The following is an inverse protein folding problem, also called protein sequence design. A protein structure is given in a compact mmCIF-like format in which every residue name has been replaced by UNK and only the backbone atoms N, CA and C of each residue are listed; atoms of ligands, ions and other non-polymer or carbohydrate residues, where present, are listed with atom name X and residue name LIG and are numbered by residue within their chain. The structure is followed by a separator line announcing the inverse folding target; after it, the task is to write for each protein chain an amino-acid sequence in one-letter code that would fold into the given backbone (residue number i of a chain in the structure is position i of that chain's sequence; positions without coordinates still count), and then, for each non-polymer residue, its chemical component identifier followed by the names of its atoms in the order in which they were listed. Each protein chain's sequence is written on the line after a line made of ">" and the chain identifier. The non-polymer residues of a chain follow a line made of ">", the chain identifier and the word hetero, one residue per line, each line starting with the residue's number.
data_IF_992385124853
#
_entry.id   IF_992385124853
#
_cell.length_a   1.000
_cell.length_b   1.000
_cell.length_c   1.000
_cell.angle_alpha   90.00
_cell.angle_beta   90.00
_cell.angle_gamma   90.00
#
_symmetry.space_group_name_H-M   'P 1'
#
loop_
_entity.id
_entity.type
_entity.pdbx_description
1 polymer ?
#
# COMPACT_ATOMS: atom_id res chain seq x y z
N UNK A 1 -21.47 11.11 -14.96
CA UNK A 1 -22.80 10.33 -15.42
C UNK A 1 -22.78 9.78 -16.76
N UNK A 2 -22.30 10.12 -17.49
CA UNK A 2 -21.74 9.52 -18.99
C UNK A 2 -21.13 7.89 -18.71
N UNK A 3 -19.99 7.92 -17.99
CA UNK A 3 -19.53 6.63 -17.76
C UNK A 3 -20.35 5.83 -17.32
N UNK A 4 -21.25 6.14 -16.20
CA UNK A 4 -22.19 4.93 -15.55
C UNK A 4 -23.02 4.50 -16.61
N UNK A 5 -23.81 5.57 -16.97
CA UNK A 5 -24.48 5.77 -18.46
C UNK A 5 -23.89 4.18 -19.65
N UNK A 6 -22.61 4.87 -20.01
CA UNK A 6 -21.83 3.79 -20.53
C UNK A 6 -22.06 2.38 -20.30
N UNK A 7 -21.80 2.09 -18.58
CA UNK A 7 -21.19 0.93 -17.78
C UNK A 7 -22.35 0.02 -17.86
N UNK A 8 -23.40 0.69 -17.72
CA UNK A 8 -24.51 -0.13 -17.56
C UNK A 8 -25.16 -0.66 -19.16
N UNK A 9 -24.89 0.29 -19.86
CA UNK A 9 -25.38 -0.26 -21.67
C UNK A 9 -24.56 -0.97 -22.60
N UNK A 10 -23.40 -0.70 -21.99
CA UNK A 10 -22.25 -1.15 -22.68
C UNK A 10 -21.53 -3.02 -22.25
N UNK A 11 -21.63 -2.94 -20.60
CA UNK A 11 -21.26 -3.69 -19.78
C UNK A 11 -22.23 -5.05 -19.79
N UNK A 12 -22.33 -5.86 -19.86
CA UNK A 12 -22.88 -7.22 -20.15
C UNK A 12 -22.71 -7.92 -18.93
N UNK A 13 -23.04 -7.88 -17.78
CA UNK A 13 -22.87 -9.06 -16.68
C UNK A 13 -22.80 -9.98 -17.05
N UNK A 14 -21.25 -10.57 -16.57
CA UNK A 14 -21.08 -12.00 -16.91
C UNK A 14 -21.82 -13.18 -15.97
N UNK A 15 -22.02 -14.34 -16.25
CA UNK A 15 -22.43 -14.92 -15.06
C UNK A 15 -20.97 -15.09 -13.76
N UNK A 16 -21.76 -15.08 -12.37
CA UNK A 16 -20.94 -15.09 -11.31
C UNK A 16 -19.49 -16.68 -11.77
N UNK A 17 -18.58 -16.28 -11.76
CA UNK A 17 -17.52 -17.27 -12.04
C UNK A 17 -17.14 -17.88 -13.49
N UNK A 18 -18.14 -17.17 -14.11
CA UNK A 18 -17.13 -17.70 -15.63
C UNK A 18 -16.29 -17.10 -15.95
N UNK A 19 -15.45 -15.90 -15.46
CA UNK A 19 -14.11 -15.72 -15.57
C UNK A 19 -13.24 -17.31 -15.04
N UNK A 20 -13.43 -17.68 -13.52
CA UNK A 20 -12.81 -18.91 -12.71
C UNK A 20 -13.19 -19.88 -13.98
N UNK A 21 -14.70 -19.96 -14.28
CA UNK A 21 -14.75 -21.39 -15.04
C UNK A 21 -13.73 -21.35 -16.52
N UNK A 22 -13.63 -20.37 -17.11
CA UNK A 22 -13.18 -19.98 -18.21
C UNK A 22 -11.48 -20.47 -18.38
N UNK A 23 -10.57 -19.94 -16.96
CA UNK A 23 -9.46 -20.06 -16.90
C UNK A 23 -8.72 -22.06 -15.94
N UNK A 24 -10.04 -22.67 -16.36
CA UNK A 24 -9.82 -23.72 -15.73
C UNK A 24 -9.48 -23.89 -13.93
N UNK A 25 -10.45 -22.94 -12.95
CA UNK A 25 -9.54 -23.18 -12.35
C UNK A 25 -10.78 -23.60 -11.54
N UNK A 26 -11.41 -24.37 -11.94
CA UNK A 26 -12.01 -25.59 -11.20
C UNK A 26 -11.98 -26.42 -10.69
N UNK A 27 -10.23 -26.17 -9.97
CA UNK A 27 -9.45 -27.38 -9.28
C UNK A 27 -9.36 -27.44 -8.09
N UNK A 28 -9.12 -26.18 -7.41
CA UNK A 28 -9.20 -26.24 -5.63
C UNK A 28 -10.54 -26.29 -5.33
N UNK A 29 -10.97 -27.36 -4.43
CA UNK A 29 -11.91 -27.02 -3.55
C UNK A 29 -11.78 -25.72 -2.71
N UNK A 30 -11.82 -24.76 -2.83
CA UNK A 30 -11.56 -23.47 -2.27
C UNK A 30 -12.83 -23.64 -1.31
N UNK A 31 -12.83 -24.06 0.14
CA UNK A 31 -14.25 -24.32 0.86
C UNK A 31 -13.96 -22.79 1.38
N UNK A 32 -14.72 -22.77 1.45
CA UNK A 32 -15.37 -20.99 2.30
C UNK A 32 -15.27 -21.50 3.44
N UNK A 33 -14.31 -20.83 4.03
CA UNK A 33 -13.94 -20.67 5.25
C UNK A 33 -14.75 -19.26 5.99
N UNK A 34 -15.04 -19.43 7.21
CA UNK A 34 -15.98 -17.86 7.97
C UNK A 34 -15.17 -16.83 7.64
N UNK A 35 -15.62 -16.04 7.54
CA UNK A 35 -15.51 -14.82 7.63
C UNK A 35 -15.02 -14.17 8.52
N UNK A 36 -15.26 -14.60 10.10
CA UNK A 36 -14.67 -14.27 10.99
C UNK A 36 -13.52 -15.16 11.53
N UNK A 37 -13.32 -16.62 11.00
CA UNK A 37 -12.27 -17.81 10.77
C UNK A 37 -11.03 -17.05 10.08
N UNK A 38 -11.01 -16.53 9.09
CA UNK A 38 -10.08 -15.73 7.90
C UNK A 38 -9.47 -14.59 8.93
N UNK A 39 -10.81 -13.41 9.32
CA UNK A 39 -9.91 -12.38 9.99
C UNK A 39 -9.19 -12.61 11.62
N UNK A 40 -9.71 -13.66 12.20
CA UNK A 40 -8.79 -14.40 13.35
C UNK A 40 -7.52 -15.15 12.76
N UNK A 41 -7.31 -15.39 11.67
CA UNK A 41 -6.25 -16.21 10.80
C UNK A 41 -5.42 -14.91 10.12
N UNK A 42 -5.72 -14.21 10.35
CA UNK A 42 -4.93 -12.53 9.57
C UNK A 42 -4.40 -12.18 11.02
N UNK A 43 -4.82 -12.34 11.73
CA UNK A 43 -4.23 -11.65 12.97
C UNK A 43 -3.68 -12.27 13.60
N UNK A 44 -3.54 -13.80 13.66
CA UNK A 44 -2.31 -14.61 14.37
C UNK A 44 -1.30 -14.66 13.49
N UNK A 45 -1.35 -13.43 12.24
CA UNK A 45 -0.11 -13.59 11.63
C UNK A 45 0.78 -12.40 11.70
N UNK A 46 2.12 -12.25 12.72
CA UNK A 46 2.36 -11.64 13.43
C UNK A 46 3.22 -10.43 12.00
N UNK A 47 3.45 -11.42 10.81
CA UNK A 47 4.00 -10.51 9.32
C UNK A 47 2.63 -9.32 9.59
N UNK A 48 1.74 -10.31 8.70
CA UNK A 48 0.37 -9.18 8.81
C UNK A 48 0.01 -7.98 9.79
N UNK A 49 0.54 -8.19 10.39
CA UNK A 49 -0.34 -7.55 11.98
C UNK A 49 0.99 -6.04 11.96
N UNK A 50 2.21 -6.37 11.21
CA UNK A 50 2.74 -5.50 11.60
C UNK A 50 3.26 -4.14 10.65
N UNK A 51 3.48 -5.58 9.64
CA UNK A 51 3.10 -4.89 7.92
C UNK A 51 1.79 -3.85 8.15
N UNK A 52 0.39 -4.19 8.52
CA UNK A 52 -0.63 -3.22 8.57
C UNK A 52 -0.25 -2.00 9.51
N UNK A 53 -0.14 -2.61 10.32
CA UNK A 53 0.19 -1.28 11.49
C UNK A 53 1.47 -0.21 10.85
N UNK A 54 2.35 -0.47 10.02
CA UNK A 54 3.31 0.26 9.69
C UNK A 54 2.78 0.76 8.70
N UNK A 55 2.04 0.48 7.70
CA UNK A 55 1.52 0.96 6.56
C UNK A 55 0.37 2.14 7.10
N UNK A 56 -0.45 2.06 7.98
CA UNK A 56 -1.49 2.53 8.51
C UNK A 56 -0.73 3.84 9.33
N UNK A 57 0.48 3.93 9.55
CA UNK A 57 1.23 4.74 9.90
C UNK A 57 1.92 5.63 8.37
N UNK A 58 1.89 5.25 7.47
CA UNK A 58 2.80 5.79 6.63
C UNK A 58 1.20 6.35 5.88
N UNK A 59 0.39 5.95 5.54
CA UNK A 59 -0.79 6.28 5.01
C UNK A 59 -1.29 8.00 6.14
N UNK A 60 -1.38 7.93 7.47
CA UNK A 60 -1.60 8.80 8.39
C UNK A 60 -0.69 9.59 8.06
N UNK A 61 0.49 9.85 7.75
CA UNK A 61 1.53 10.82 7.78
C UNK A 61 1.40 11.28 6.25
N UNK A 62 1.07 10.70 5.33
CA UNK A 62 0.87 11.28 3.74
C UNK A 62 -0.79 11.93 3.76
N UNK A 63 -1.57 11.78 3.99
CA UNK A 63 -2.88 11.85 4.20
C UNK A 63 -2.71 13.02 5.30
N UNK A 64 -1.81 13.47 6.06
CA UNK A 64 -1.42 14.52 7.08
C UNK A 64 -1.00 15.79 6.01
N UNK A 65 -0.02 15.47 5.55
CA UNK A 65 0.83 16.20 4.71
C UNK A 65 0.14 16.73 3.16
N UNK A 66 -0.68 15.69 2.69
CA UNK A 66 -1.95 16.21 1.58
C UNK A 66 -2.91 17.02 2.32
N UNK A 67 -3.08 16.80 3.21
CA UNK A 67 -4.83 17.57 3.87
C UNK A 67 -3.71 18.93 4.07
N UNK A 68 -2.62 19.41 5.00
CA UNK A 68 -2.39 20.45 5.75
C UNK A 68 -1.22 21.40 5.02
N UNK A 69 -0.58 20.23 3.89
CA UNK A 69 0.01 21.50 3.16
C UNK A 69 -0.06 22.58 2.56
N UNK A 70 -0.98 22.49 1.66
CA UNK A 70 -2.37 24.08 1.01
C UNK A 70 -2.13 24.60 2.23
N UNK A 71 -3.08 24.20 3.49
CA UNK A 71 -3.58 25.69 4.59
C UNK A 71 -1.75 26.24 5.06
N UNK A 72 -1.22 25.41 5.19
CA UNK A 72 0.26 25.71 5.82
C UNK A 72 0.92 27.10 4.53
N UNK A 73 0.70 26.73 3.82
CA UNK A 73 1.80 27.49 2.02
C UNK A 73 0.43 29.08 1.98
N UNK A 74 -1.33 28.78 2.68
CA UNK A 74 -1.43 29.70 2.38
C UNK A 74 -1.24 31.00 3.82
N UNK A 75 -1.21 30.35 4.92
CA UNK A 75 -0.67 30.89 6.17
C UNK A 75 0.75 32.06 6.05
N UNK A 76 1.17 31.01 5.75
CA UNK A 76 2.60 31.66 5.12
C UNK A 76 2.47 32.81 3.87
N UNK A 77 1.54 32.64 3.18
CA UNK A 77 1.49 33.73 2.37
C UNK A 77 1.06 34.89 2.73
N UNK A 78 -0.25 34.65 3.47
CA UNK A 78 -0.91 35.98 4.53
C UNK A 78 0.26 36.10 5.43
N UNK A 79 1.09 35.75 5.88
CA UNK A 79 1.77 36.19 6.94
C UNK A 79 2.86 37.11 5.96
N UNK A 80 3.02 37.04 5.07
CA UNK A 80 4.34 37.55 3.91
C UNK A 80 3.45 38.86 3.33
N UNK A 81 2.35 38.81 3.72
CA UNK A 81 1.47 40.19 2.79
C UNK A 81 1.10 40.48 4.65
N UNK A 82 1.59 40.56 5.52
CA UNK A 82 1.25 41.45 6.90
C UNK A 82 -0.37 41.10 6.91
N UNK A 83 -1.10 40.17 6.30
CA UNK A 83 -2.17 40.44 6.87
C UNK A 83 -2.50 39.81 8.17
N UNK A 84 -4.13 40.12 8.92
CA UNK A 84 -4.45 39.64 10.08
C UNK A 84 -4.96 38.28 10.11
N UNK A 85 -5.67 38.09 9.08
CA UNK A 85 -6.23 37.23 9.22
C UNK A 85 -6.35 36.38 7.96
N UNK A 86 -6.18 35.08 7.42
CA UNK A 86 -5.79 34.12 6.47
C UNK A 86 -7.45 33.99 5.68
N UNK A 87 -7.99 33.95 6.36
CA UNK A 87 -9.55 33.16 6.01
C UNK A 87 -10.50 34.24 5.63
N UNK A 88 -10.44 35.59 6.59
CA UNK A 88 -11.08 36.85 6.00
C UNK A 88 -10.05 37.41 4.61
N UNK A 89 -8.74 37.43 4.41
CA UNK A 89 -8.28 38.64 3.76
C UNK A 89 -7.19 38.36 2.96
N UNK A 90 -7.06 37.15 2.76
CA UNK A 90 -6.61 35.89 1.63
C UNK A 90 -7.90 35.83 0.56
N UNK A 91 -7.49 36.70 -0.47
CA UNK A 91 -8.07 36.33 -1.75
C UNK A 91 -8.46 34.62 -2.29
N UNK A 92 -9.53 34.72 -2.46
CA UNK A 92 -10.46 33.07 -3.07
C UNK A 92 -9.38 32.62 -4.07
N UNK A 93 -9.02 33.50 -5.06
CA UNK A 93 -7.90 33.25 -6.17
C UNK A 93 -6.65 33.07 -5.76
N UNK A 94 -5.99 33.29 -4.88
CA UNK A 94 -4.34 32.87 -4.21
C UNK A 94 -4.98 31.62 -3.76
N UNK A 95 -5.81 31.37 -3.08
CA UNK A 95 -6.05 30.15 -2.43
C UNK A 95 -6.01 28.73 -3.46
N UNK A 96 -7.28 29.67 -4.49
CA UNK A 96 -7.16 28.20 -5.63
C UNK A 96 -6.20 28.01 -6.18
N UNK A 97 -5.69 28.69 -6.47
CA UNK A 97 -3.58 29.17 -7.29
C UNK A 97 -3.05 27.62 -6.55
N UNK A 98 -3.07 28.18 -4.87
CA UNK A 98 -2.20 27.05 -4.35
C UNK A 98 -2.66 25.99 -4.10
N UNK A 99 -4.37 25.59 -4.24
CA UNK A 99 -4.67 24.45 -4.30
C UNK A 99 -4.69 23.51 -5.52
N UNK A 100 -4.72 24.01 -6.88
CA UNK A 100 -4.24 23.67 -8.04
C UNK A 100 -2.92 23.61 -8.64
N UNK A 101 -2.33 24.47 -8.05
CA UNK A 101 -0.37 23.91 -8.32
C UNK A 101 -0.19 22.65 -7.24
N UNK A 102 -0.87 22.68 -5.95
CA UNK A 102 -0.39 21.05 -5.20
C UNK A 102 -1.51 20.27 -5.74
N UNK A 103 -2.10 20.19 -6.33
CA UNK A 103 -2.74 18.95 -7.09
C UNK A 103 -2.36 18.74 -8.11
N UNK A 104 -1.46 19.78 -9.04
CA UNK A 104 -1.01 19.68 -10.03
C UNK A 104 0.15 18.70 -9.61
N UNK A 105 0.69 18.90 -8.61
CA UNK A 105 2.10 18.45 -8.52
C UNK A 105 1.70 16.59 -8.01
N UNK A 106 1.22 16.98 -7.34
CA UNK A 106 0.94 15.06 -6.59
C UNK A 106 0.23 14.68 -7.65
N UNK A 107 -0.85 14.98 -8.87
CA UNK A 107 -0.62 13.90 -9.66
C UNK A 107 0.41 13.86 -10.60
N UNK A 108 1.02 14.43 -10.49
CA UNK A 108 2.17 14.54 -11.55
C UNK A 108 3.33 13.90 -10.79
N UNK A 109 3.72 13.72 -9.28
CA UNK A 109 4.37 13.19 -8.78
C UNK A 109 3.87 11.90 -8.70
N UNK A 110 2.39 11.44 -8.52
CA UNK A 110 2.01 10.14 -8.66
C UNK A 110 1.92 9.24 -9.89
N UNK A 111 2.11 10.01 -11.28
CA UNK A 111 2.09 9.61 -12.35
C UNK A 111 3.42 8.75 -12.77
N UNK A 112 4.52 9.78 -12.53
CA UNK A 112 5.74 9.60 -12.52
C UNK A 112 5.76 8.46 -11.96
N UNK A 113 5.80 8.45 -10.25
CA UNK A 113 6.25 7.50 -9.59
C UNK A 113 5.61 6.22 -10.23
N UNK A 114 4.57 5.65 -10.58
CA UNK A 114 3.96 4.51 -11.22
C UNK A 114 4.64 4.33 -12.75
N UNK A 115 5.15 5.32 -13.21
CA UNK A 115 5.88 5.14 -14.75
C UNK A 115 7.06 4.78 -14.23
N UNK A 116 7.60 5.33 -13.46
CA UNK A 116 9.23 4.92 -13.45
C UNK A 116 9.27 3.65 -12.87
N UNK A 117 8.49 3.04 -11.71
CA UNK A 117 8.27 1.81 -11.26
C UNK A 117 8.00 1.01 -11.96
N UNK A 118 6.85 1.04 -13.26
CA UNK A 118 6.68 -0.10 -14.06
C UNK A 118 7.59 -0.01 -15.26
N UNK A 119 8.38 1.12 -15.21
CA UNK A 119 9.20 0.95 -16.43
C UNK A 119 10.78 0.19 -16.18
N UNK A 120 11.00 0.69 -14.91
CA UNK A 120 12.28 -0.27 -14.23
C UNK A 120 12.11 -1.38 -13.83
N UNK A 121 10.61 -1.62 -13.61
CA UNK A 121 10.57 -3.62 -13.64
C UNK A 121 10.60 -4.24 -14.90
N UNK A 122 10.06 -3.22 -15.75
CA UNK A 122 9.90 -4.43 -17.11
C UNK A 122 11.73 -4.35 -17.55
N UNK A 123 12.49 -3.18 -17.25
CA UNK A 123 14.11 -3.04 -17.93
C UNK A 123 14.78 -4.61 -17.19
N UNK A 124 14.37 -4.54 -15.61
CA UNK A 124 14.58 -5.45 -15.28
C UNK A 124 14.43 -7.44 -15.78
N UNK A 125 13.43 -7.59 -15.97
CA UNK A 125 12.66 -8.30 -16.67
C UNK A 125 13.18 -8.72 -17.90
N UNK A 126 13.31 -7.88 -18.88
CA UNK A 126 13.28 -7.97 -19.78
C UNK A 126 14.97 -8.40 -20.14
N UNK A 127 15.76 -7.80 -19.41
CA UNK A 127 17.57 -8.42 -19.69
C UNK A 127 18.10 -6.80 -20.25
N UNK A 128 17.43 -5.78 -21.15
CA UNK A 128 18.08 -4.76 -22.01
C UNK A 128 18.36 -3.45 -20.80
N UNK A 129 19.77 -3.06 -20.94
CA UNK A 129 20.31 -1.89 -20.29
C UNK A 129 21.50 -2.56 -19.24
N UNK A 130 21.90 -1.89 -18.50
CA UNK A 130 23.09 -1.79 -17.27
C UNK A 130 22.59 -3.22 -16.53
N UNK A 131 21.80 -3.63 -16.77
CA UNK A 131 21.22 -5.26 -15.42
C UNK A 131 21.38 -6.20 -16.42
N UNK A 132 22.10 -6.08 -17.61
CA UNK A 132 22.03 -7.95 -17.83
C UNK A 132 22.31 -9.04 -17.63
N UNK A 133 23.30 -8.93 -16.22
CA UNK A 133 23.54 -9.64 -15.46
C UNK A 133 22.53 -10.02 -14.09
N UNK A 134 21.77 -9.30 -13.70
CA UNK A 134 20.86 -9.66 -12.92
C UNK A 134 19.06 -9.57 -13.28
N UNK A 135 18.90 -10.50 -14.05
CA UNK A 135 18.17 -10.99 -14.91
C UNK A 135 16.96 -12.31 -14.37
N UNK A 136 16.21 -11.72 -13.52
CA UNK A 136 15.25 -12.13 -12.56
C UNK A 136 14.30 -12.48 -12.77
N UNK A 137 13.33 -13.24 -12.61
CA UNK A 137 11.77 -13.55 -12.62
C UNK A 137 11.22 -12.80 -11.76
N UNK A 138 12.00 -12.44 -10.48
CA UNK A 138 11.75 -11.54 -9.79
C UNK A 138 12.11 -9.82 -9.23
N UNK A 139 11.65 -9.66 -10.68
CA UNK A 139 12.37 -8.25 -11.09
C UNK A 139 11.42 -6.77 -10.62
N UNK A 140 10.08 -7.80 -11.10
CA UNK A 140 9.10 -6.76 -10.23
C UNK A 140 8.69 -6.34 -8.67
N UNK A 141 9.23 -7.56 -8.28
CA UNK A 141 9.90 -7.05 -7.01
C UNK A 141 11.17 -6.79 -6.21
N UNK A 142 12.23 -7.04 -6.61
CA UNK A 142 13.45 -6.62 -6.85
C UNK A 142 13.28 -4.43 -7.27
N UNK A 143 12.71 -3.99 -8.45
CA UNK A 143 12.19 -2.98 -8.42
C UNK A 143 11.12 -2.27 -7.06
N UNK A 144 10.12 -2.87 -6.77
CA UNK A 144 9.40 -2.48 -6.04
C UNK A 144 10.04 -2.63 -4.58
N UNK A 145 11.24 -3.25 -4.28
CA UNK A 145 11.92 -3.17 -3.11
C UNK A 145 13.02 -1.89 -2.97
N UNK A 146 13.83 -1.44 -4.46
CA UNK A 146 14.37 -0.93 -4.49
C UNK A 146 13.73 0.62 -4.38
N UNK A 147 12.93 0.93 -5.39
CA UNK A 147 11.75 1.76 -5.15
C UNK A 147 11.43 2.02 -3.95
N UNK A 148 11.31 0.94 -2.70
CA UNK A 148 10.67 1.54 -1.52
C UNK A 148 12.03 1.68 -0.39
N UNK A 149 13.00 1.48 -0.96
CA UNK A 149 13.94 2.25 -0.27
C UNK A 149 13.92 3.77 -0.17
N UNK A 150 13.38 4.24 -1.64
CA UNK A 150 13.26 5.60 -2.12
C UNK A 150 11.65 6.15 -1.49
N UNK A 151 10.72 4.96 -1.59
CA UNK A 151 9.22 5.32 -1.59
C UNK A 151 8.60 4.50 -0.88
N UNK A 152 8.56 4.23 0.64
CA UNK A 152 7.83 3.12 1.49
C UNK A 152 6.55 2.94 1.75
N UNK A 153 5.68 3.47 0.70
CA UNK A 153 4.51 2.30 0.74
C UNK A 153 4.18 1.03 -0.11
N UNK A 154 5.97 0.83 -0.94
CA UNK A 154 5.23 -0.03 -2.16
C UNK A 154 6.33 -1.72 -1.45
N UNK A 155 6.56 -1.35 -0.09
CA UNK A 155 7.11 -2.89 0.02
C UNK A 155 5.80 -3.81 0.51
N UNK A 156 4.43 -3.24 0.68
CA UNK A 156 3.88 -3.85 1.85
C UNK A 156 2.56 -4.65 1.10
N UNK A 157 2.25 -4.68 -0.23
CA UNK A 157 1.99 -5.31 -1.17
C UNK A 157 2.66 -6.77 -1.68
N UNK A 158 3.84 -6.70 -1.17
CA UNK A 158 4.40 -8.02 -1.76
C UNK A 158 4.82 -8.67 -0.94
N UNK A 159 5.02 -8.51 0.44
CA UNK A 159 4.95 -9.29 2.14
C UNK A 159 3.42 -9.57 2.05
N UNK A 160 2.20 -8.73 1.99
CA UNK A 160 1.15 -9.30 2.52
C UNK A 160 0.65 -10.60 1.69
N UNK A 161 1.04 -10.08 0.33
CA UNK A 161 0.60 -11.69 -0.57
C UNK A 161 1.30 -12.29 -0.51
N UNK A 162 2.90 -12.63 -0.25
CA UNK A 162 3.67 -13.83 0.34
C UNK A 162 3.32 -14.63 1.84
N UNK A 163 2.32 -14.03 2.74
CA UNK A 163 2.36 -14.78 4.03
C UNK A 163 1.01 -14.95 4.32
N UNK A 164 0.08 -14.61 3.34
CA UNK A 164 -1.54 -14.49 2.99
C UNK A 164 -1.52 -15.57 2.10
N UNK A 165 -2.36 -16.58 2.58
CA UNK A 165 -3.41 -17.67 1.89
C UNK A 165 -3.87 -17.39 0.88
N UNK A 166 -3.65 -18.05 -0.40
CA UNK A 166 -4.45 -16.98 -1.78
C UNK A 166 -5.88 -16.66 -1.16
N UNK A 167 -7.08 -18.11 -0.61
CA UNK A 167 -8.29 -17.70 -0.22
C UNK A 167 -8.77 -16.47 0.15
N UNK A 168 -7.59 -16.05 1.08
CA UNK A 168 -7.87 -15.12 2.33
C UNK A 168 -7.04 -13.73 2.20
N UNK A 169 -6.65 -13.95 0.79
CA UNK A 169 -5.83 -12.38 0.31
C UNK A 169 -6.70 -11.33 0.22
N UNK A 170 -7.88 -11.46 -0.31
CA UNK A 170 -9.05 -10.60 -0.86
C UNK A 170 -9.35 -9.91 0.55
N UNK A 171 -9.94 -10.61 1.50
CA UNK A 171 -10.32 -10.16 3.09
C UNK A 171 -9.21 -9.41 3.70
N UNK A 172 -7.68 -10.09 3.59
CA UNK A 172 -6.90 -9.58 4.13
C UNK A 172 -6.44 -7.86 3.89
N UNK A 173 -6.48 -7.39 2.15
CA UNK A 173 -6.29 -6.27 1.46
C UNK A 173 -7.61 -6.07 1.95
N UNK A 174 -8.33 -5.81 1.92
CA UNK A 174 -9.88 -5.20 2.64
C UNK A 174 -9.31 -4.66 4.26
N UNK A 175 -9.20 -5.24 5.03
CA UNK A 175 -8.80 -4.86 6.36
C UNK A 175 -8.19 -3.89 6.35
N UNK A 176 -6.46 -4.31 5.38
CA UNK A 176 -5.36 -3.50 5.48
C UNK A 176 -5.89 -2.60 4.89
N UNK A 177 -6.53 -2.02 3.87
CA UNK A 177 -7.31 -0.86 3.32
C UNK A 177 -8.06 0.18 4.26
N UNK A 178 -9.06 -0.63 4.93
CA UNK A 178 -10.19 -0.25 5.98
C UNK A 178 -9.30 0.06 6.97
N UNK A 179 -8.19 -0.75 7.46
CA UNK A 179 -8.06 -0.11 8.80
C UNK A 179 -6.58 1.13 9.03
N UNK A 180 -5.96 1.44 7.67
CA UNK A 180 -5.25 2.30 7.08
C UNK A 180 -6.62 3.49 6.66
N UNK A 181 -7.16 3.62 6.08
CA UNK A 181 -7.96 5.04 5.60
C UNK A 181 -8.77 5.36 7.09
N UNK A 182 -9.20 4.45 8.07
CA UNK A 182 -9.31 4.93 8.78
C UNK A 182 -8.84 5.49 10.25
N UNK A 183 -7.96 4.50 10.30
CA UNK A 183 -6.47 5.63 11.27
C UNK A 183 -5.76 6.08 10.82
N UNK A 184 -5.42 5.99 9.36
CA UNK A 184 -4.30 6.96 8.56
C UNK A 184 -5.27 7.79 8.37
N UNK A 185 -5.69 8.18 6.89
CA UNK A 185 -6.07 9.13 6.73
C UNK A 185 -7.61 9.81 7.29
N UNK A 186 -7.96 9.50 7.84
CA UNK A 186 -9.61 9.88 8.15
C UNK A 186 -9.11 10.68 9.45
N UNK A 187 -8.30 9.54 10.53
CA UNK A 187 -8.01 10.29 11.57
C UNK A 187 -6.66 11.50 11.49
N UNK A 188 -6.06 11.27 10.74
CA UNK A 188 -4.92 11.78 10.66
C UNK A 188 -5.33 13.58 10.73
N UNK A 189 -5.64 14.20 9.69
CA UNK A 189 -5.93 15.92 10.01
C UNK A 189 -6.95 16.26 11.19
N UNK A 190 -7.42 15.56 12.00
CA UNK A 190 -8.27 15.78 13.26
C UNK A 190 -6.92 15.88 14.58
N UNK A 191 -6.07 14.88 14.18
CA UNK A 191 -5.18 14.31 15.26
C UNK A 191 -3.91 15.73 15.44
N UNK A 192 -3.66 15.98 14.15
CA UNK A 192 -2.27 17.10 13.68
C UNK A 192 -3.07 18.33 13.67
N UNK A 193 -4.04 18.76 13.26
CA UNK A 193 -4.98 19.99 13.71
C UNK A 193 -4.77 20.50 15.00
N UNK A 194 -5.62 19.66 15.81
CA UNK A 194 -5.28 19.60 17.67
C UNK A 194 -4.35 19.41 17.94
N UNK A 195 -3.29 18.80 17.70
CA UNK A 195 -1.98 19.47 18.31
C UNK A 195 -1.27 21.05 18.04
N UNK A 196 -1.38 20.90 16.43
CA UNK A 196 -1.21 22.58 15.83
C UNK A 196 -1.87 23.76 17.10
N UNK A 197 -2.94 22.92 17.13
CA UNK A 197 -3.91 24.58 17.68
C UNK A 197 -3.33 24.19 19.28
N UNK A 198 -2.91 23.22 19.81
CA UNK A 198 -2.16 23.19 21.26
C UNK A 198 -0.94 24.04 21.19
N UNK A 199 -0.09 23.44 20.58
CA UNK A 199 1.57 24.34 20.23
C UNK A 199 1.03 25.24 20.30
N UNK A 200 -0.23 25.85 19.20
CA UNK A 200 -0.63 27.41 18.78
C UNK A 200 -1.14 28.49 20.08
N UNK A 201 -1.30 27.80 21.65
CA UNK A 201 -1.60 28.59 21.90
C UNK A 201 -3.21 29.91 21.55
N UNK A 202 -2.84 30.84 22.23
CA UNK A 202 -3.31 31.94 21.86
C UNK A 202 -3.15 32.57 20.84
N UNK A 203 -2.13 32.93 20.06
CA UNK A 203 -1.37 32.93 18.82
C UNK A 203 -2.33 32.54 17.79
N UNK A 204 -3.62 33.21 17.37
CA UNK A 204 -4.30 33.28 16.20
C UNK A 204 -3.66 34.19 14.78
N UNK A 205 -2.11 34.82 14.69
CA UNK A 205 -1.87 35.14 13.72
C UNK A 205 -1.55 34.44 12.53
N UNK A 206 -1.33 34.67 11.54
CA UNK A 206 -1.11 33.79 10.09
C UNK A 206 0.29 32.91 10.63
N UNK A 207 1.54 33.64 10.76
CA UNK A 207 2.36 33.13 11.16
C UNK A 207 2.32 32.32 12.57
N UNK A 208 1.68 32.58 13.54
CA UNK A 208 0.86 31.36 14.64
C UNK A 208 0.83 30.05 14.34
N UNK A 209 -0.09 30.05 13.13
CA UNK A 209 -0.68 29.24 12.29
C UNK A 209 0.39 28.56 11.68
N UNK A 210 0.92 28.85 10.90
CA UNK A 210 1.86 27.98 10.13
C UNK A 210 2.72 27.76 10.90
N UNK A 211 3.63 28.34 11.82
CA UNK A 211 4.69 28.10 13.06
C UNK A 211 4.28 26.82 13.70
N UNK A 212 2.72 26.67 14.12
CA UNK A 212 2.23 25.29 14.93
C UNK A 212 1.81 24.20 14.09
N UNK A 213 1.30 24.84 12.70
CA UNK A 213 1.15 23.33 12.05
C UNK A 213 2.24 23.23 11.29
N UNK A 214 3.92 23.66 11.25
CA UNK A 214 5.21 22.57 10.49
C UNK A 214 5.32 22.02 11.65
N UNK A 215 5.56 22.92 13.06
CA UNK A 215 5.84 22.16 14.01
C UNK A 215 4.46 20.94 14.68
N UNK A 216 3.60 20.77 14.45
CA UNK A 216 2.67 19.32 14.40
C UNK A 216 3.36 18.89 13.55
N UNK A 217 3.93 18.86 12.20
CA UNK A 217 4.88 17.80 11.63
C UNK A 217 5.92 17.26 11.82
N UNK A 218 6.93 17.73 13.07
CA UNK A 218 7.66 16.65 13.70
C UNK A 218 7.07 15.57 14.41
N UNK A 219 5.58 15.61 14.46
CA UNK A 219 4.96 14.22 15.03
C UNK A 219 4.78 12.90 14.04
N UNK A 220 4.97 13.87 12.77
CA UNK A 220 5.01 12.86 11.77
C UNK A 220 6.24 12.23 11.47
N UNK A 221 7.20 12.55 11.51
CA UNK A 221 8.85 12.18 11.56
C UNK A 221 9.03 11.28 12.68
N UNK A 222 8.54 11.21 13.64
CA UNK A 222 8.42 9.94 14.79
C UNK A 222 7.26 9.26 14.69
N UNK A 223 6.71 8.84 13.94
CA UNK A 223 5.10 8.11 13.49
C UNK A 223 6.18 7.84 12.22
N UNK A 224 6.98 8.31 11.40
CA UNK A 224 7.94 7.27 10.28
C UNK A 224 8.72 6.67 10.98
N UNK A 225 9.65 6.76 11.97
CA UNK A 225 10.04 5.92 12.75
C UNK A 225 9.71 4.84 13.69
N UNK A 226 8.41 5.12 14.07
CA UNK A 226 7.56 3.89 14.54
C UNK A 226 6.88 3.04 13.37
N UNK A 227 6.34 3.75 12.45
CA UNK A 227 6.50 3.18 10.81
C UNK A 227 7.51 1.99 10.25
N UNK A 228 8.85 2.21 10.30
CA UNK A 228 10.10 1.55 10.25
C UNK A 228 10.18 0.76 10.93
N UNK A 229 10.22 0.68 12.22
CA UNK A 229 10.49 -0.16 13.33
C UNK A 229 9.22 -1.24 13.31
N UNK A 230 7.97 -1.07 13.06
CA UNK A 230 7.00 -2.18 12.93
C UNK A 230 7.41 -2.81 11.68
N UNK A 231 7.86 -2.44 10.58
CA UNK A 231 8.42 -2.31 8.90
C UNK A 231 9.29 -3.70 9.14
N UNK A 232 10.44 -3.46 10.19
CA UNK A 232 11.77 -4.32 10.81
C UNK A 232 11.36 -5.73 11.20
N UNK A 233 10.22 -5.53 12.63
CA UNK A 233 9.44 -6.63 13.01
C UNK A 233 8.88 -7.47 12.03
N UNK A 234 7.80 -6.49 11.37
CA UNK A 234 7.80 -7.20 9.83
C UNK A 234 8.51 -8.02 9.42
N UNK A 235 9.52 -7.69 9.34
CA UNK A 235 10.80 -8.40 8.00
C UNK A 235 11.22 -9.93 9.20
N UNK A 236 11.29 -9.52 10.22
CA UNK A 236 11.94 -10.36 11.21
C UNK A 236 11.25 -11.73 11.34
N UNK A 237 9.41 -11.30 11.35
CA UNK A 237 8.96 -12.12 11.52
C UNK A 237 8.54 -12.79 10.41
N UNK A 238 8.31 -12.75 9.36
CA UNK A 238 8.24 -12.80 7.82
C UNK A 238 8.74 -14.20 7.71
N UNK A 239 10.25 -14.27 7.75
CA UNK A 239 10.74 -15.64 7.13
C UNK A 239 10.19 -16.87 8.25
N UNK A 240 9.70 -16.72 9.35
CA UNK A 240 8.72 -17.97 10.12
C UNK A 240 6.94 -17.75 9.70
N UNK A 241 6.52 -17.29 9.31
CA UNK A 241 5.47 -16.98 8.88
C UNK A 241 5.43 -17.41 7.22
N UNK A 242 6.35 -17.13 6.48
CA UNK A 242 6.33 -17.44 4.85
C UNK A 242 6.80 -19.17 5.35
N UNK A 243 7.47 -19.66 6.27
CA UNK A 243 7.37 -21.16 6.39
C UNK A 243 6.35 -21.86 6.72
N UNK A 244 5.63 -21.52 7.97
CA UNK A 244 4.06 -22.33 8.33
C UNK A 244 2.82 -21.72 6.90
N UNK A 245 3.11 -20.58 6.00
CA UNK A 245 1.90 -20.21 5.03
C UNK A 245 2.97 -21.85 3.50
N UNK A 246 4.18 -21.72 3.25
CA UNK A 246 4.35 -22.92 2.73
C UNK A 246 4.14 -24.30 2.86
N UNK A 247 4.37 -24.33 4.40
CA UNK A 247 4.18 -25.77 4.82
C UNK A 247 2.22 -26.18 4.69
N UNK A 248 1.51 -25.00 4.85
CA UNK A 248 -0.03 -25.05 4.89
C UNK A 248 -0.55 -25.54 3.39
N UNK A 249 0.38 -24.47 2.63
CA UNK A 249 0.40 -24.74 0.70
C UNK A 249 0.42 -26.33 0.48
N UNK A 250 1.73 -26.78 0.96
CA UNK A 250 2.10 -27.98 1.14
C UNK A 250 1.21 -29.17 1.06
N UNK A 251 0.77 -28.97 2.37
CA UNK A 251 -0.23 -30.10 2.97
C UNK A 251 -1.96 -29.83 1.91
N UNK A 252 -2.11 -28.70 1.27
CA UNK A 252 -3.27 -28.57 0.53
C UNK A 252 -2.98 -28.99 -0.72
N UNK A 253 -1.46 -29.20 -1.47
CA UNK A 253 -1.12 -29.64 -2.58
C UNK A 253 -1.20 -30.58 -2.67
N UNK A 254 -1.13 -32.00 -1.36
CA UNK A 254 -0.96 -33.08 -1.78
C UNK A 254 -2.30 -33.33 -1.45
N UNK A 255 -2.87 -33.01 -0.52
CA UNK A 255 -4.89 -33.28 -0.57
C UNK A 255 -5.22 -33.03 -2.00
N UNK A 256 -4.83 -32.43 -2.85
CA UNK A 256 -5.17 -31.69 -4.03
C UNK A 256 -5.01 -32.93 -5.20
N UNK A 257 -4.16 -33.45 -5.37
CA UNK A 257 -3.21 -34.40 -6.31
C UNK A 257 -4.52 -35.53 -6.04
N UNK A 258 -5.23 -35.63 -7.47
CA UNK A 258 -6.25 -37.30 -7.56
C UNK A 258 -4.53 -38.52 -7.53
N UNK A 259 -5.45 -39.45 -6.66
CA UNK A 259 -4.50 -40.68 -6.61
C UNK A 259 -3.86 -41.01 -7.81
N UNK A 260 -3.83 -40.58 -9.03
CA UNK A 260 -3.31 -40.86 -10.22
C UNK A 260 -2.09 -40.32 -10.64
N UNK A 261 -1.95 -38.90 -9.80
CA UNK A 261 -0.59 -37.75 -10.29
C UNK A 261 0.34 -38.15 -8.61
N UNK A 262 -0.05 -38.76 -7.80
CA UNK A 262 0.57 -39.21 -6.65
C UNK A 262 1.10 -40.68 -6.48
N UNK A 263 0.85 -41.13 -8.06
CA UNK A 263 1.30 -42.76 -8.01
C UNK A 263 3.10 -42.17 -9.12
N UNK A 264 2.34 -41.56 -10.13
CA UNK A 264 3.11 -40.84 -10.69
C UNK A 264 4.78 -40.16 -10.91
N UNK A 265 4.00 -39.17 -9.39
CA UNK A 265 5.23 -39.01 -8.56
C UNK A 265 6.27 -39.56 -7.93
N UNK A 266 5.89 -40.94 -7.16
CA UNK A 266 6.22 -42.16 -6.27
C UNK A 266 7.35 -42.86 -7.16
N UNK A 267 6.50 -42.84 -8.41
CA UNK A 267 7.21 -44.02 -9.40
C UNK A 267 8.26 -43.29 -10.23
N UNK A 268 8.52 -41.94 -10.61
CA UNK A 268 10.10 -41.05 -10.92
C UNK A 268 10.50 -40.05 -9.94
N UNK A 269 11.16 -40.31 -9.02
CA UNK A 269 11.51 -39.52 -8.61
C UNK A 269 12.56 -38.70 -9.22
N UNK A 270 12.43 -36.80 -9.46
CA UNK A 270 12.79 -36.08 -10.00
C UNK A 270 14.53 -36.11 -9.99
N UNK A 271 15.10 -37.00 -11.36
CA UNK A 271 16.66 -36.91 -11.90
C UNK A 271 16.68 -35.56 -11.88
N UNK A 272 17.20 -35.01 -11.18
CA UNK A 272 18.12 -33.61 -11.15
C UNK A 272 19.40 -33.91 -12.36
N UNK A 273 19.39 -32.78 -13.64
CA UNK A 273 20.27 -33.14 -14.54
C UNK A 273 21.18 -32.33 -13.92
N UNK A 274 22.16 -32.30 -13.50
CA UNK A 274 23.07 -31.39 -12.98
C UNK A 274 23.87 -31.21 -14.07
N UNK A 275 23.71 -31.57 -15.61
CA UNK A 275 24.66 -31.22 -17.04
C UNK A 275 23.56 -30.11 -18.14
N UNK A 276 23.44 -29.40 -17.37
CA UNK A 276 23.72 -28.00 -18.68
C UNK A 276 22.67 -26.78 -18.54
N UNK A 277 23.33 -26.17 -17.95
CA UNK A 277 23.02 -24.40 -18.28
C UNK A 277 23.42 -23.50 -17.46
#
# INVERSE_FOLDING_TARGET
>A
MICLTAIIICVEEPERGAAEREQGEITANVTSSGYLEDLLALLKNRTYVFSTAGYTAIVFVIGTIAWWTPSGVEHKFAENLELNNTEAELSSEIKARINITFGAMTCIGGMAGVFLGSMLAHLLRSGRGPFRSLKTVRSNAIVCGVGAVIGFPSLLFALHTEVVIPSRRSVATSWQILMSHLFGDASAPYIVGKISDTIRGDDDTPGGHFRSLVSSFYMANVLLVVSALFFFLAAYTFVGDRMKFQKEMGDTMDQALPEELNERYRSHPLEIDTARM
#
